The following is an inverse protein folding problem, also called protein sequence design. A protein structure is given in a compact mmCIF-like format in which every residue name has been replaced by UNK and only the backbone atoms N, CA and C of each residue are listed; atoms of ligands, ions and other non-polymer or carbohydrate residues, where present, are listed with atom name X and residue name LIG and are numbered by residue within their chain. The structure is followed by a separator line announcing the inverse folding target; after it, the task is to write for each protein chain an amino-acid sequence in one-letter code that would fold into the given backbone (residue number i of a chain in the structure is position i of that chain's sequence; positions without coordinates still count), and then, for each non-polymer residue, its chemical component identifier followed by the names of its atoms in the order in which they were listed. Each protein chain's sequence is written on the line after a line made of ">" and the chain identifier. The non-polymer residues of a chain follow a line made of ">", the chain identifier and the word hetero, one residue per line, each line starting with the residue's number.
data_IF_292020320120
#
_entry.id   IF_292020320120
#
_cell.length_a   1.000
_cell.length_b   1.000
_cell.length_c   1.000
_cell.angle_alpha   90.00
_cell.angle_beta   90.00
_cell.angle_gamma   90.00
#
_symmetry.space_group_name_H-M   'P 1'
#
loop_
_entity.id
_entity.type
_entity.pdbx_description
1 polymer ?
#
# COMPACT_ATOMS: atom_id res chain seq x y z
N UNK A 1 -0.57 -2.47 -12.12
CA UNK A 1 -0.08 -1.67 -10.88
C UNK A 1 -2.01 -1.41 -10.47
N UNK A 2 -2.25 -2.18 -9.17
CA UNK A 2 -3.32 -2.48 -8.40
C UNK A 2 -3.50 -1.38 -8.05
N UNK A 3 -4.66 -0.78 -7.35
CA UNK A 3 -5.68 0.65 -6.88
C UNK A 3 -5.41 0.82 -5.49
N UNK A 4 -5.20 -0.40 -4.71
CA UNK A 4 -5.38 -0.92 -3.57
C UNK A 4 -5.07 -2.36 -3.52
N UNK A 5 -4.23 -3.00 -2.99
CA UNK A 5 -3.69 -4.29 -2.38
C UNK A 5 -2.96 -4.53 -1.42
N UNK A 6 -3.38 -5.71 -0.51
CA UNK A 6 -3.48 -5.83 0.84
C UNK A 6 -1.61 -6.77 0.80
N UNK A 7 -1.38 -6.90 -0.52
CA UNK A 7 -0.04 -7.99 -0.80
C UNK A 7 -0.11 -8.20 -2.34
N UNK A 8 0.67 -8.12 -3.08
CA UNK A 8 0.91 -8.11 -4.37
C UNK A 8 1.94 -9.20 -4.58
N UNK A 9 1.26 -10.32 -4.58
CA UNK A 9 2.01 -11.29 -4.93
C UNK A 9 2.56 -11.67 -6.34
N UNK A 10 2.04 -10.98 -7.55
CA UNK A 10 1.90 -10.93 -8.78
C UNK A 10 3.60 -10.51 -8.68
N UNK A 11 3.87 -9.30 -8.04
CA UNK A 11 5.07 -8.31 -7.68
C UNK A 11 6.25 -9.45 -7.38
N UNK A 12 5.94 -10.18 -6.57
CA UNK A 12 7.29 -11.50 -5.92
C UNK A 12 7.48 -12.57 -6.51
N UNK A 13 5.84 -13.09 -7.57
CA UNK A 13 6.44 -14.26 -8.37
C UNK A 13 6.96 -13.59 -9.41
N UNK A 14 7.06 -12.33 -9.86
CA UNK A 14 7.57 -11.48 -11.12
C UNK A 14 9.40 -11.95 -10.43
N UNK A 15 9.78 -10.85 -9.42
CA UNK A 15 10.89 -10.75 -8.86
C UNK A 15 11.29 -12.47 -8.67
N UNK A 16 11.11 -13.08 -8.45
CA UNK A 16 11.11 -14.97 -7.73
C UNK A 16 11.61 -15.82 -9.69
N UNK A 17 10.94 -14.83 -10.44
CA UNK A 17 10.79 -15.82 -11.93
C UNK A 17 12.17 -15.48 -12.68
N UNK A 18 12.50 -14.27 -12.40
CA UNK A 18 13.61 -13.76 -12.77
C UNK A 18 15.04 -14.41 -12.17
N UNK A 19 15.09 -15.64 -13.10
CA UNK A 19 16.45 -16.52 -12.40
C UNK A 19 17.32 -16.11 -14.08
N UNK A 20 17.17 -15.24 -14.22
CA UNK A 20 18.24 -14.22 -15.03
C UNK A 20 19.07 -13.56 -15.02
N UNK A 21 18.24 -12.87 -13.54
CA UNK A 21 18.52 -11.41 -12.89
C UNK A 21 18.56 -10.00 -13.38
N UNK A 22 18.35 -10.37 -14.29
CA UNK A 22 17.69 -9.10 -15.12
C UNK A 22 15.75 -8.81 -14.98
N UNK A 23 15.95 -7.66 -15.35
CA UNK A 23 14.49 -6.63 -15.32
C UNK A 23 14.26 -5.41 -14.36
N UNK A 24 13.53 -5.39 -14.91
CA UNK A 24 13.26 -3.87 -13.82
C UNK A 24 11.21 -4.33 -13.08
N UNK A 25 10.85 -3.91 -12.13
CA UNK A 25 9.33 -4.22 -11.61
C UNK A 25 9.29 -2.07 -11.51
N UNK A 26 8.02 -2.28 -12.17
CA UNK A 26 7.23 -1.23 -11.74
C UNK A 26 5.89 -1.18 -10.98
N UNK A 27 6.23 -0.74 -9.99
CA UNK A 27 5.28 -1.07 -8.56
C UNK A 27 4.14 0.28 -8.19
N UNK A 28 3.19 -0.28 -8.02
CA UNK A 28 2.14 0.79 -7.26
C UNK A 28 2.60 1.34 -5.57
N UNK A 29 2.83 2.45 -5.08
CA UNK A 29 3.35 2.80 -3.72
C UNK A 29 1.86 2.10 -3.48
N UNK A 30 0.99 2.40 -3.68
CA UNK A 30 -0.31 1.79 -2.74
C UNK A 30 -0.48 0.12 -2.76
N UNK A 31 0.70 -0.75 -3.51
CA UNK A 31 0.84 -2.40 -3.34
C UNK A 31 1.21 -2.08 -1.81
N UNK A 32 0.50 -3.38 -1.41
CA UNK A 32 1.26 -3.66 0.18
C UNK A 32 2.65 -4.07 0.24
N UNK A 33 2.84 -4.69 -1.01
CA UNK A 33 4.51 -5.05 -1.41
C UNK A 33 5.53 -4.00 -1.40
N UNK A 34 4.86 -2.93 -1.73
CA UNK A 34 5.83 -1.86 -1.93
C UNK A 34 6.28 -1.58 -1.11
N UNK A 35 6.21 -1.87 0.63
CA UNK A 35 7.01 -1.15 1.44
C UNK A 35 7.92 -2.19 1.75
N UNK A 36 7.76 -3.57 1.27
CA UNK A 36 8.52 -4.71 1.37
C UNK A 36 9.80 -4.46 -0.42
N UNK A 37 9.10 -4.19 -1.39
CA UNK A 37 10.40 -3.79 -2.18
C UNK A 37 10.64 -2.74 -2.74
N UNK A 38 11.29 -1.88 -1.77
CA UNK A 38 12.17 -0.25 -2.35
C UNK A 38 12.74 -0.16 -3.84
N UNK A 39 13.39 -1.25 -4.07
CA UNK A 39 14.40 -1.07 -5.48
C UNK A 39 13.65 -1.18 -6.59
N UNK A 40 11.83 -1.30 -6.43
CA UNK A 40 10.85 -1.36 -7.64
C UNK A 40 10.96 0.33 -8.10
N UNK A 41 10.62 0.89 -9.15
CA UNK A 41 10.17 1.71 -10.28
C UNK A 41 9.06 2.12 -9.21
N UNK A 42 8.75 3.35 -8.58
CA UNK A 42 7.38 3.87 -8.24
C UNK A 42 6.55 4.59 -9.40
N UNK A 43 5.64 3.44 -10.28
CA UNK A 43 4.48 3.98 -10.77
C UNK A 43 3.08 4.35 -10.43
N UNK A 44 2.69 5.56 -10.32
CA UNK A 44 1.35 5.86 -9.46
C UNK A 44 0.04 5.82 -10.48
N UNK A 45 -0.74 4.76 -10.61
CA UNK A 45 -1.95 4.47 -11.72
C UNK A 45 -2.75 5.82 -11.85
N UNK A 46 -2.48 7.06 -11.18
CA UNK A 46 -3.24 8.36 -10.72
C UNK A 46 -2.48 9.04 -11.52
N UNK A 47 -1.20 8.97 -11.76
CA UNK A 47 -0.39 10.09 -12.48
C UNK A 47 0.12 9.21 -13.85
N UNK A 48 -0.31 9.57 -14.75
CA UNK A 48 -0.20 8.93 -15.89
C UNK A 48 1.45 9.21 -16.69
N UNK A 49 1.59 10.34 -16.29
CA UNK A 49 3.40 11.08 -16.70
C UNK A 49 4.01 10.30 -16.11
N UNK A 50 3.69 10.35 -14.64
CA UNK A 50 4.55 9.72 -14.06
C UNK A 50 4.64 8.13 -14.22
N UNK A 51 3.64 7.60 -14.37
CA UNK A 51 4.03 5.75 -14.94
C UNK A 51 4.74 6.22 -15.88
N UNK A 52 4.16 6.48 -17.44
CA UNK A 52 4.99 6.70 -18.42
C UNK A 52 6.45 7.12 -18.10
N UNK A 53 6.95 8.06 -17.28
CA UNK A 53 8.22 8.29 -17.07
C UNK A 53 9.34 6.60 -16.45
N UNK A 54 8.30 6.02 -15.30
CA UNK A 54 8.94 5.23 -14.73
C UNK A 54 8.90 3.67 -15.95
N UNK A 55 7.73 3.59 -16.77
CA UNK A 55 8.23 2.84 -17.65
C UNK A 55 9.14 3.06 -19.05
N UNK A 56 9.49 4.19 -18.99
CA UNK A 56 10.50 5.02 -20.30
C UNK A 56 11.88 4.64 -19.35
N UNK A 57 12.14 5.01 -18.09
CA UNK A 57 13.29 4.76 -17.21
C UNK A 57 13.54 3.27 -16.98
N UNK A 58 12.32 2.07 -17.17
CA UNK A 58 12.78 1.09 -16.80
C UNK A 58 13.17 -0.04 -18.12
N UNK A 59 12.73 0.59 -19.46
CA UNK A 59 13.70 -0.14 -20.45
C UNK A 59 14.50 0.58 -21.17
N UNK A 60 15.00 1.95 -20.48
CA UNK A 60 16.19 2.58 -20.88
C UNK A 60 17.11 2.09 -19.65
N UNK A 61 16.79 1.62 -18.50
CA UNK A 61 17.70 1.50 -17.58
C UNK A 61 18.79 0.31 -18.11
N UNK A 62 20.13 1.06 -17.49
CA UNK A 62 21.27 -0.23 -18.19
C UNK A 62 21.71 -1.08 -17.60
N UNK A 63 21.95 -2.44 -17.98
CA UNK A 63 22.02 -3.68 -17.78
C UNK A 63 22.30 -3.95 -16.36
N UNK A 64 23.87 -3.25 -16.31
CA UNK A 64 23.70 -3.27 -14.47
C UNK A 64 23.48 -3.12 -13.31
N UNK A 65 22.34 -2.14 -13.82
CA UNK A 65 21.45 -0.82 -12.96
C UNK A 65 19.88 -1.73 -12.93
N UNK A 66 19.70 -2.64 -13.90
CA UNK A 66 19.10 -3.55 -13.41
C UNK A 66 19.41 -4.90 -13.07
N UNK A 67 19.86 -5.41 -13.01
CA UNK A 67 20.62 -6.61 -11.93
C UNK A 67 21.08 -6.38 -10.91
N UNK A 68 21.55 -5.14 -10.83
CA UNK A 68 21.49 -4.53 -9.15
C UNK A 68 20.15 -4.57 -8.49
N UNK A 69 19.47 -3.91 -9.13
CA UNK A 69 18.30 -3.84 -8.60
C UNK A 69 16.93 -5.20 -8.34
N UNK A 70 17.06 -6.12 -9.46
CA UNK A 70 17.00 -7.32 -9.17
C UNK A 70 17.16 -8.14 -8.15
N UNK A 71 18.79 -8.21 -7.97
CA UNK A 71 19.30 -9.03 -6.99
C UNK A 71 19.31 -8.64 -5.30
N UNK A 72 18.83 -7.30 -5.51
CA UNK A 72 18.45 -7.12 -3.93
C UNK A 72 16.93 -7.20 -3.82
N UNK A 73 15.99 -7.01 -4.92
CA UNK A 73 14.65 -7.14 -4.58
C UNK A 73 14.42 -9.00 -4.45
N UNK A 74 15.26 -9.79 -5.30
CA UNK A 74 14.86 -11.34 -5.10
C UNK A 74 15.37 -11.25 -3.86
N UNK A 75 16.60 -10.67 -3.17
CA UNK A 75 17.05 -11.02 -1.52
C UNK A 75 15.78 -10.48 -0.89
N UNK A 76 15.08 -9.63 -0.55
CA UNK A 76 14.11 -9.00 -0.05
C UNK A 76 12.74 -10.23 -0.05
N UNK A 77 12.69 -10.81 -1.14
CA UNK A 77 11.52 -11.74 -1.48
C UNK A 77 11.68 -12.72 -0.79
N UNK A 78 12.90 -13.50 -0.64
CA UNK A 78 13.97 -14.62 -0.08
C UNK A 78 13.65 -14.43 1.50
N UNK A 79 13.78 -13.66 2.33
CA UNK A 79 14.00 -13.35 3.12
C UNK A 79 12.62 -12.98 4.09
N UNK A 80 11.33 -12.91 3.54
CA UNK A 80 9.88 -12.68 3.59
C UNK A 80 9.47 -13.02 2.73
N UNK A 81 9.26 -14.58 2.91
CA UNK A 81 8.70 -15.79 2.32
C UNK A 81 7.36 -16.03 2.96
N UNK A 82 7.16 -17.55 2.36
CA UNK A 82 5.50 -17.51 2.64
C UNK A 82 6.02 -18.42 4.12
N UNK A 83 7.31 -18.61 5.09
CA UNK A 83 7.47 -19.76 5.64
C UNK A 83 7.31 -18.25 7.29
N UNK A 84 8.21 -17.31 6.74
CA UNK A 84 8.17 -16.50 7.75
C UNK A 84 6.94 -15.60 8.29
N UNK A 85 6.00 -15.65 6.39
CA UNK A 85 4.65 -14.80 6.90
C UNK A 85 3.88 -16.23 8.00
N UNK A 86 3.97 -17.15 7.68
CA UNK A 86 3.21 -18.01 9.01
C UNK A 86 3.48 -18.02 10.51
N UNK A 87 4.87 -17.95 10.67
CA UNK A 87 5.48 -17.58 11.67
C UNK A 87 5.44 -16.74 12.56
N UNK A 88 5.19 -15.18 11.68
CA UNK A 88 4.95 -14.15 11.81
C UNK A 88 3.83 -14.16 12.06
N UNK A 89 2.88 -14.80 11.89
CA UNK A 89 1.44 -14.42 12.22
C UNK A 89 1.09 -15.73 12.77
N UNK A 90 1.50 -16.84 13.40
CA UNK A 90 1.23 -17.27 14.89
C UNK A 90 1.60 -16.98 15.51
N UNK A 91 3.00 -15.98 16.21
CA UNK A 91 3.66 -15.27 17.22
C UNK A 91 2.33 -14.19 17.18
N UNK A 92 2.08 -13.28 16.15
CA UNK A 92 1.72 -12.42 17.02
C UNK A 92 0.09 -12.27 17.41
N UNK A 93 -0.30 -13.87 17.03
CA UNK A 93 -2.18 -14.19 17.52
C UNK A 93 -1.15 -14.93 18.76
N UNK A 94 -0.76 -15.30 19.13
CA UNK A 94 -0.20 -15.77 20.76
C UNK A 94 0.25 -14.80 21.68
N UNK A 95 0.76 -13.63 20.91
CA UNK A 95 0.96 -12.46 21.58
C UNK A 95 -0.16 -11.70 22.21
N UNK A 96 -1.36 -11.81 21.53
CA UNK A 96 -2.92 -11.15 21.81
C UNK A 96 -3.24 -12.52 22.62
N UNK A 97 -3.01 -13.66 22.08
CA UNK A 97 -3.97 -14.22 23.16
C UNK A 97 -3.32 -14.24 24.68
N UNK A 98 -1.59 -14.41 24.50
CA UNK A 98 -1.29 -14.24 25.93
C UNK A 98 -0.76 -12.90 26.64
N UNK A 99 -1.85 -11.76 25.57
CA UNK A 99 -2.20 -10.60 26.49
C UNK A 99 -3.53 -10.25 27.27
N UNK A 100 -4.39 -11.19 26.75
CA UNK A 100 -5.77 -10.98 27.07
C UNK A 100 -5.90 -11.56 28.67
N UNK A 101 -6.08 -10.66 29.90
CA UNK A 101 -6.40 -10.99 30.83
C UNK A 101 -7.50 -12.44 31.02
N UNK A 102 -6.80 -12.51 32.00
CA UNK A 102 -7.70 -14.44 31.84
C UNK A 102 -9.02 -13.91 32.36
N UNK A 103 -10.25 -14.27 31.80
CA UNK A 103 -11.80 -14.21 32.14
C UNK A 103 -11.85 -14.98 33.28
N UNK A 104 -11.16 -15.68 34.20
CA UNK A 104 -10.94 -16.14 35.72
C UNK A 104 -10.92 -14.94 36.82
N UNK A 105 -10.23 -13.44 36.32
CA UNK A 105 -10.25 -12.45 37.32
C UNK A 105 -11.20 -11.74 37.30
N UNK A 106 -11.80 -11.97 35.99
CA UNK A 106 -13.27 -11.22 36.07
C UNK A 106 -14.63 -11.48 36.52
N UNK A 107 -14.28 -12.66 36.93
CA UNK A 107 -15.47 -13.77 37.74
C UNK A 107 -15.70 -13.57 39.28
N UNK A 108 -14.26 -13.77 39.91
CA UNK A 108 -13.84 -12.96 41.59
C UNK A 108 -14.58 -12.35 42.20
N UNK A 109 -15.42 -10.76 41.63
CA UNK A 109 -15.23 -9.64 42.00
C UNK A 109 -17.08 -9.83 41.88
N UNK A 110 -18.31 -10.69 42.00
CA UNK A 110 -19.51 -10.31 41.69
C UNK A 110 -20.31 -11.33 42.43
N UNK A 111 -20.30 -11.28 43.44
CA UNK A 111 -21.33 -12.18 44.47
C UNK A 111 -21.92 -11.26 45.41
N UNK A 112 -22.25 -10.33 45.30
CA UNK A 112 -23.37 -10.15 46.67
C UNK A 112 -24.08 -9.59 45.60
N UNK A 113 -25.79 -10.35 45.50
CA UNK A 113 -27.22 -10.03 45.23
C UNK A 113 -27.54 -9.48 46.22
N UNK A 114 -28.36 -8.06 46.40
CA UNK A 114 -29.61 -7.74 46.35
C UNK A 114 -30.97 -7.78 45.70
N UNK A 115 -31.26 -8.94 46.23
CA UNK A 115 -33.33 -9.55 45.53
C UNK A 115 -33.32 -7.82 44.84
N UNK A 116 -33.71 -8.10 43.64
CA UNK A 116 -34.73 -7.00 43.00
C UNK A 116 -36.44 -7.12 43.24
N UNK A 117 -37.35 -5.74 43.53
CA UNK A 117 -38.45 -5.87 43.90
C UNK A 117 -39.20 -6.72 42.05
N UNK A 118 -39.99 -7.53 42.40
CA UNK A 118 -40.89 -7.82 41.08
C UNK A 118 -41.65 -6.28 40.65
N UNK A 119 -41.11 -5.91 39.15
CA UNK A 119 -42.03 -5.01 38.46
C UNK A 119 -43.19 -5.52 37.64
N UNK A 120 -44.46 -4.72 38.17
CA UNK A 120 -45.89 -5.19 37.23
C UNK A 120 -45.96 -5.33 35.47
N UNK A 121 -46.17 -5.78 34.89
CA UNK A 121 -46.28 -5.53 33.76
C UNK A 121 -47.44 -3.96 32.93
N UNK A 122 -46.92 -3.73 31.89
CA UNK A 122 -47.91 -2.88 31.17
C UNK A 122 -48.35 -3.50 29.95
N UNK A 123 -49.50 -3.71 29.19
CA UNK A 123 -49.93 -3.34 27.70
C UNK A 123 -49.43 -3.43 26.30
N UNK A 124 -49.76 -4.86 26.01
CA UNK A 124 -49.59 -5.20 24.64
C UNK A 124 -49.86 -3.71 23.80
N UNK A 125 -49.20 -3.73 22.91
CA UNK A 125 -49.22 -2.54 22.52
C UNK A 125 -48.66 -2.98 20.61
N UNK A 126 -48.99 -2.89 19.57
CA UNK A 126 -49.04 -3.37 18.02
C UNK A 126 -47.80 -3.31 17.67
N UNK A 127 -47.08 -4.02 16.83
CA UNK A 127 -45.60 -3.58 15.98
C UNK A 127 -46.23 -2.91 14.29
N UNK A 128 -46.37 -1.95 14.68
CA UNK A 128 -46.25 -0.85 13.69
C UNK A 128 -44.75 -0.98 12.35
N UNK A 129 -45.62 -1.21 11.27
CA UNK A 129 -44.24 -1.96 10.43
C UNK A 129 -43.32 -0.33 10.04
N UNK A 130 -41.74 -0.96 9.99
CA UNK A 130 -40.83 -0.13 9.52
C UNK A 130 -40.92 -0.30 8.05
N UNK A 131 -41.16 0.89 7.22
CA UNK A 131 -41.05 1.18 5.46
C UNK A 131 -40.14 1.32 5.45
N UNK A 132 -39.64 0.31 4.79
CA UNK A 132 -38.06 0.98 4.16
C UNK A 132 -38.05 1.46 2.50
N UNK A 133 -37.35 2.79 2.84
CA UNK A 133 -36.79 3.49 1.82
C UNK A 133 -35.95 2.95 0.82
N UNK A 134 -36.15 2.76 -0.59
CA UNK A 134 -35.07 2.66 -1.54
C UNK A 134 -33.87 3.59 -1.54
N UNK A 135 -32.76 2.70 -2.13
CA UNK A 135 -31.96 3.99 -1.64
C UNK A 135 -31.78 4.66 -3.46
N UNK A 136 -31.35 6.11 -3.49
CA UNK A 136 -31.04 6.67 -4.77
C UNK A 136 -29.79 5.79 -5.56
N UNK A 137 -30.07 5.42 -7.00
CA UNK A 137 -28.64 5.32 -7.37
C UNK A 137 -28.09 6.25 -7.91
N UNK A 138 -26.64 6.08 -8.60
CA UNK A 138 -25.71 6.62 -8.41
C UNK A 138 -25.56 8.06 -9.79
N UNK A 139 -26.12 9.19 -9.48
CA UNK A 139 -25.94 10.17 -10.44
C UNK A 139 -25.17 10.40 -11.55
N UNK A 140 -24.89 10.72 -12.79
CA UNK A 140 -23.82 10.84 -14.02
C UNK A 140 -23.89 11.94 -14.18
N UNK A 141 -23.04 12.55 -13.71
CA UNK A 141 -22.56 14.44 -14.28
C UNK A 141 -21.48 14.41 -14.71
N UNK A 142 -21.96 15.19 -15.95
CA UNK A 142 -21.00 15.31 -17.49
C UNK A 142 -20.83 17.21 -17.14
N UNK A 143 -19.36 17.44 -17.63
CA UNK A 143 -18.80 18.71 -17.86
C UNK A 143 -19.06 19.19 -16.59
N UNK A 144 -17.54 20.40 -16.40
CA UNK A 144 -16.73 20.39 -17.10
C UNK A 144 -16.08 22.17 -16.51
N UNK A 145 -14.93 22.69 -16.15
CA UNK A 145 -14.32 23.83 -16.23
C UNK A 145 -13.42 23.83 -15.84
N UNK A 146 -12.47 24.15 -16.64
CA UNK A 146 -11.53 25.44 -16.39
C UNK A 146 -10.93 25.78 -15.00
N UNK A 147 -9.86 25.71 -14.11
CA UNK A 147 -9.32 26.39 -13.39
C UNK A 147 -7.93 26.37 -13.48
N UNK A 148 -7.48 27.66 -14.21
CA UNK A 148 -6.66 28.48 -14.65
C UNK A 148 -5.89 28.65 -13.23
N UNK A 149 -4.74 28.13 -12.22
CA UNK A 149 -4.08 28.69 -11.56
C UNK A 149 -2.47 28.47 -12.17
N UNK A 150 -2.41 29.76 -12.73
CA UNK A 150 -1.09 30.63 -12.37
C UNK A 150 -0.32 30.47 -11.48
N UNK A 151 1.31 30.02 -11.40
CA UNK A 151 2.34 30.27 -10.40
C UNK A 151 3.24 30.06 -10.79
N UNK A 152 3.60 31.53 -11.53
CA UNK A 152 5.26 32.18 -11.32
C UNK A 152 6.09 31.04 -11.38
N UNK A 153 7.31 30.60 -12.93
CA UNK A 153 8.23 30.26 -12.96
C UNK A 153 9.05 31.50 -12.45
N UNK A 154 9.59 31.01 -11.28
CA UNK A 154 11.16 31.80 -11.20
C UNK A 154 12.42 31.09 -12.56
N UNK A 155 12.78 31.92 -13.41
CA UNK A 155 13.83 31.59 -14.67
C UNK A 155 14.42 31.94 -13.86
N UNK A 156 16.10 31.88 -14.83
CA UNK A 156 17.54 32.14 -14.41
C UNK A 156 18.44 31.34 -14.26
N UNK A 157 19.46 30.81 -14.81
CA UNK A 157 20.24 30.84 -16.18
C UNK A 157 21.04 30.42 -16.41
N UNK A 158 21.38 29.49 -17.48
CA UNK A 158 22.36 28.49 -18.19
C UNK A 158 23.72 29.30 -18.10
N UNK A 159 24.77 28.44 -17.76
CA UNK A 159 26.40 29.40 -17.87
C UNK A 159 26.88 27.55 -17.45
N UNK A 160 28.17 27.63 -17.81
CA UNK A 160 28.45 27.25 -19.14
C UNK A 160 29.31 26.54 -19.74
N UNK A 161 29.71 25.47 -20.41
CA UNK A 161 30.71 23.98 -20.54
C UNK A 161 32.28 25.10 -21.09
N UNK A 162 33.39 24.55 -20.47
CA UNK A 162 34.83 24.99 -21.09
C UNK A 162 35.36 23.82 -21.97
N UNK A 163 35.51 24.07 -23.18
CA UNK A 163 36.32 23.33 -24.34
C UNK A 163 37.62 23.19 -23.95
N UNK A 164 37.74 21.93 -24.39
CA UNK A 164 39.36 21.49 -24.13
C UNK A 164 40.30 22.25 -25.25
N UNK A 165 41.53 22.72 -24.96
CA UNK A 165 42.79 23.06 -25.67
C UNK A 165 43.67 22.42 -25.24
N UNK A 166 44.60 21.40 -26.23
CA UNK A 166 45.69 20.92 -25.55
C UNK A 166 46.81 21.41 -26.62
N UNK A 167 48.06 21.29 -25.86
CA UNK A 167 49.07 21.60 -26.16
C UNK A 167 50.23 20.67 -24.69
N UNK A 168 51.19 20.06 -25.47
CA UNK A 168 51.92 19.59 -26.34
C UNK A 168 53.33 19.90 -26.18
N UNK A 169 53.78 19.19 -25.22
CA UNK A 169 55.85 18.87 -25.00
C UNK A 169 56.67 20.40 -25.06
N UNK A 170 58.08 19.69 -25.11
CA UNK A 170 58.50 18.66 -25.15
C UNK A 170 59.26 17.55 -23.82
#
# INVERSE_FOLDING_TARGET
>A
TPLRDGLNLVAKEYVASRIDGDGVLVLSPFAGAAADLPEALPGNPYHPEELAAAIHAAITMPEAERRRRMAALRERVRQKDLAWWWEATLKALEEVAGAAPSPAAARSGAATSPAAPRAARPGAGRPGAVRVHPRPGPSRNRGGTTQDNTLVAKEVKPGGLPTAAGSGRP
#
